data_IF_018320222329
#
_entry.id   IF_018320222329
#
_cell.length_a   1.000
_cell.length_b   1.000
_cell.length_c   1.000
_cell.angle_alpha   90.00
_cell.angle_beta   90.00
_cell.angle_gamma   90.00
#
_symmetry.space_group_name_H-M   'P 1'
#
loop_
_entity.id
_entity.type
_entity.pdbx_description
1 polymer ?
#
# COMPACT_ATOMS: atom_id res chain seq x y z
N UNK A 1 -0.19 18.30 13.17
CA UNK A 1 -1.56 17.76 12.08
C UNK A 1 -1.38 16.21 11.21
N UNK A 2 -1.67 15.23 11.92
CA UNK A 2 -1.02 13.83 11.49
C UNK A 2 -1.15 13.63 10.28
N UNK A 3 -1.15 12.54 9.72
CA UNK A 3 -0.74 11.70 8.79
C UNK A 3 -2.37 11.23 8.97
N UNK A 4 -3.29 10.68 9.70
CA UNK A 4 -4.45 10.37 9.60
C UNK A 4 -5.56 11.90 10.03
N UNK A 5 -5.27 12.65 10.50
CA UNK A 5 -5.71 14.17 10.08
C UNK A 5 -6.30 14.46 8.85
N UNK A 6 -5.06 14.01 7.61
CA UNK A 6 -4.78 14.27 6.71
C UNK A 6 -5.85 13.78 5.84
N UNK A 7 -5.86 12.32 6.19
CA UNK A 7 -5.97 11.28 5.46
C UNK A 7 -7.98 10.42 5.63
N UNK A 8 -7.92 10.66 6.68
CA UNK A 8 -9.83 10.13 7.30
C UNK A 8 -11.12 10.97 6.76
N UNK A 9 -10.55 12.24 7.35
CA UNK A 9 -11.55 13.47 6.56
C UNK A 9 -12.95 13.55 7.96
N UNK A 10 -13.19 12.44 8.89
CA UNK A 10 -13.68 12.62 9.88
C UNK A 10 -13.51 11.16 10.87
N UNK A 11 -13.66 11.92 12.41
CA UNK A 11 -13.65 10.75 13.70
C UNK A 11 -14.24 9.36 13.57
N UNK A 12 -13.57 8.52 13.84
CA UNK A 12 -13.80 7.53 13.64
C UNK A 12 -12.91 6.78 14.76
N UNK A 13 -13.67 5.50 15.96
CA UNK A 13 -13.74 5.46 17.19
C UNK A 13 -11.96 4.43 17.20
N UNK A 14 -10.97 4.65 16.62
CA UNK A 14 -9.92 4.22 16.73
C UNK A 14 -9.45 5.12 17.76
N UNK A 15 -9.23 4.49 19.05
CA UNK A 15 -8.17 4.95 19.88
C UNK A 15 -6.94 5.27 20.00
N UNK A 16 -6.42 6.21 19.56
CA UNK A 16 -5.20 6.22 20.02
C UNK A 16 -3.93 6.14 18.10
N UNK A 17 -3.57 7.09 17.72
CA UNK A 17 -2.90 7.40 16.53
C UNK A 17 -1.40 8.18 17.11
N UNK A 18 -0.17 7.43 17.01
CA UNK A 18 1.17 8.60 17.01
C UNK A 18 2.03 7.96 16.45
N UNK A 19 2.66 8.97 16.13
CA UNK A 19 4.98 8.58 15.57
C UNK A 19 4.89 8.05 16.68
N UNK A 20 5.84 6.96 16.87
CA UNK A 20 6.51 6.30 17.79
C UNK A 20 7.99 6.80 18.15
N UNK A 21 8.48 7.83 16.99
CA UNK A 21 9.47 8.94 17.20
C UNK A 21 8.71 10.31 18.25
N UNK A 22 7.82 10.62 18.26
CA UNK A 22 6.82 11.63 18.38
C UNK A 22 6.61 11.42 20.23
N UNK A 23 6.51 9.88 20.52
CA UNK A 23 5.97 9.16 21.75
C UNK A 23 7.74 9.46 22.41
N UNK A 24 8.96 9.62 21.62
CA UNK A 24 10.14 9.64 22.58
C UNK A 24 10.48 10.98 22.03
N UNK A 25 10.02 11.82 21.78
CA UNK A 25 10.75 12.90 21.43
C UNK A 25 10.46 13.91 22.68
N UNK A 26 10.07 13.78 24.00
CA UNK A 26 9.74 14.37 25.00
C UNK A 26 11.42 14.46 25.93
N UNK A 27 12.66 13.85 25.22
CA UNK A 27 13.77 13.53 26.05
C UNK A 27 15.15 13.46 25.13
N UNK A 28 15.03 14.66 24.59
CA UNK A 28 16.61 14.69 23.98
C UNK A 28 17.41 14.14 23.20
N UNK A 29 17.11 12.72 22.89
CA UNK A 29 18.50 11.94 22.72
C UNK A 29 17.84 11.49 21.45
N UNK A 30 17.22 11.41 20.04
CA UNK A 30 17.54 10.50 19.43
C UNK A 30 18.51 11.40 18.07
N UNK A 31 18.47 12.70 18.50
CA UNK A 31 19.69 13.07 16.92
C UNK A 31 21.01 12.67 17.36
N UNK A 32 21.09 11.87 18.75
CA UNK A 32 22.48 11.40 18.74
C UNK A 32 22.40 10.21 19.13
N UNK A 33 21.50 9.15 18.21
CA UNK A 33 21.26 7.75 18.04
C UNK A 33 21.41 7.50 17.03
N UNK A 34 22.09 8.43 15.61
CA UNK A 34 22.06 7.67 14.72
C UNK A 34 23.14 6.69 14.01
N UNK A 35 23.94 6.47 14.62
CA UNK A 35 25.55 5.83 15.08
C UNK A 35 24.91 4.02 15.99
N UNK A 36 24.02 3.90 16.43
CA UNK A 36 23.73 3.09 17.13
C UNK A 36 23.23 1.60 16.03
N UNK A 37 23.85 0.64 16.86
CA UNK A 37 23.23 -0.58 16.05
C UNK A 37 21.78 -1.00 16.57
N UNK A 38 20.93 -1.39 15.73
CA UNK A 38 19.08 -1.90 15.60
C UNK A 38 19.02 -2.17 16.85
N UNK A 39 19.74 -3.20 17.31
CA UNK A 39 19.39 -4.19 18.67
C UNK A 39 19.29 -3.00 19.65
N UNK A 40 20.05 -2.31 19.79
CA UNK A 40 20.22 -0.88 20.67
C UNK A 40 19.50 0.19 20.31
N UNK A 41 18.94 0.36 19.79
CA UNK A 41 17.77 1.76 18.97
C UNK A 41 16.49 0.66 19.68
N UNK A 42 16.18 -0.65 19.44
CA UNK A 42 15.31 -1.61 19.62
C UNK A 42 15.31 -1.69 21.19
N UNK A 43 16.10 -2.05 21.92
CA UNK A 43 16.14 -2.00 23.54
C UNK A 43 15.76 -0.69 24.33
N UNK A 44 16.49 0.36 23.68
CA UNK A 44 16.24 1.60 23.91
C UNK A 44 14.48 2.56 23.83
N UNK A 45 13.90 1.83 22.93
CA UNK A 45 12.62 1.99 22.74
C UNK A 45 11.65 1.47 23.62
N UNK A 46 12.26 0.00 23.96
CA UNK A 46 11.46 -1.10 24.42
C UNK A 46 11.70 -0.85 25.88
N UNK A 47 12.81 -0.15 26.27
CA UNK A 47 13.10 0.20 27.60
C UNK A 47 12.34 2.00 28.19
N UNK A 48 11.75 2.14 27.19
CA UNK A 48 10.88 3.78 27.37
C UNK A 48 9.54 3.43 27.49
N UNK A 49 8.98 3.71 28.73
CA UNK A 49 7.62 3.92 28.83
C UNK A 49 7.09 4.05 28.13
N UNK A 50 6.29 3.12 26.57
CA UNK A 50 5.66 3.91 26.10
C UNK A 50 4.66 4.45 26.71
N UNK A 51 4.56 5.66 25.96
CA UNK A 51 3.22 6.76 27.00
C UNK A 51 2.22 5.97 27.52
N UNK A 52 2.18 5.74 28.66
CA UNK A 52 0.75 5.56 29.56
C UNK A 52 -0.17 6.45 28.90
N UNK A 53 -0.51 7.42 27.92
CA UNK A 53 -1.37 7.73 27.30
C UNK A 53 -1.18 8.77 25.91
N UNK A 54 -1.78 7.80 25.28
CA UNK A 54 -1.73 8.62 23.87
C UNK A 54 -2.59 9.89 23.49
N UNK A 55 -2.21 10.60 22.75
CA UNK A 55 -3.13 11.63 21.95
C UNK A 55 -4.05 10.96 21.39
N UNK A 56 -5.26 11.05 21.71
CA UNK A 56 -6.52 10.12 21.10
C UNK A 56 -6.97 11.74 20.50
N UNK A 57 -7.27 11.50 18.96
CA UNK A 57 -7.78 12.77 18.38
C UNK A 57 -9.31 12.97 18.31
N UNK A 58 -10.08 10.72 18.45
CA UNK A 58 -11.27 11.27 18.98
C UNK A 58 -11.71 11.77 20.20
N UNK A 59 -11.03 12.02 21.13
CA UNK A 59 -11.19 12.59 22.66
C UNK A 59 -10.87 14.04 22.65
N UNK A 60 -9.38 14.55 21.78
CA UNK A 60 -8.72 15.81 21.57
C UNK A 60 -7.99 15.34 22.79
N UNK A 61 -7.88 14.65 23.74
CA UNK A 61 -6.86 14.62 24.97
C UNK A 61 -6.23 13.20 24.83
N UNK A 62 -4.91 13.46 25.87
CA UNK A 62 -4.05 12.47 26.08
C UNK A 62 -4.85 11.30 26.58
N UNK A 63 -5.46 9.83 25.89
CA UNK A 63 -6.01 8.51 26.57
C UNK A 63 -5.32 7.96 27.32
N UNK A 64 -5.62 6.80 28.21
CA UNK A 64 -4.88 6.09 28.71
C UNK A 64 -4.26 4.95 27.95
N UNK A 65 -2.82 4.25 27.68
CA UNK A 65 -2.57 3.41 26.72
C UNK A 65 -2.40 2.06 27.06
N UNK A 66 -2.69 1.76 28.92
CA UNK A 66 -2.80 0.35 29.28
C UNK A 66 -3.78 -0.33 29.01
N UNK A 67 -4.02 -0.60 27.44
CA UNK A 67 -4.70 -1.57 26.82
C UNK A 67 -3.58 -2.33 26.25
N UNK A 68 -3.94 -3.60 26.74
CA UNK A 68 -3.13 -4.73 25.79
C UNK A 68 -3.71 -5.13 24.98
N UNK A 69 -2.25 -4.49 23.77
CA UNK A 69 -2.63 -4.43 22.10
C UNK A 69 -3.15 -5.90 22.04
N UNK A 70 -3.79 -6.80 21.34
CA UNK A 70 -4.31 -7.73 21.16
C UNK A 70 -3.51 -8.26 19.43
N UNK A 71 -3.50 -7.00 18.48
CA UNK A 71 -3.04 -7.37 17.01
C UNK A 71 -2.51 -5.85 16.96
N UNK A 72 -1.15 -6.47 16.34
CA UNK A 72 -0.32 -5.07 15.57
C UNK A 72 -0.19 -5.54 14.20
N UNK A 73 -0.38 -4.47 13.34
CA UNK A 73 0.22 -4.55 12.09
C UNK A 73 1.01 -3.21 11.59
N UNK A 74 2.00 -3.50 11.74
CA UNK A 74 3.18 -2.84 10.94
C UNK A 74 4.07 -2.78 9.76
N UNK A 75 4.82 -1.63 8.70
CA UNK A 75 4.83 -1.96 7.68
C UNK A 75 6.34 -1.04 8.16
N UNK A 76 7.93 -1.98 7.97
CA UNK A 76 8.65 -1.34 8.02
C UNK A 76 9.29 -0.67 6.72
N UNK A 77 10.00 0.60 6.25
CA UNK A 77 10.32 1.22 4.62
C UNK A 77 11.60 0.13 4.88
N UNK A 78 11.54 -0.26 3.17
CA UNK A 78 12.62 -0.96 2.49
C UNK A 78 13.80 0.07 1.80
N UNK A 79 14.29 0.76 2.40
CA UNK A 79 15.52 1.88 1.29
C UNK A 79 16.39 1.48 0.86
N UNK A 80 16.81 0.23 1.61
CA UNK A 80 18.47 -0.71 0.78
C UNK A 80 17.63 -1.39 -0.12
N UNK A 81 16.77 -2.16 -0.01
CA UNK A 81 16.26 -2.98 -1.05
C UNK A 81 14.78 -2.55 -2.37
N UNK A 82 14.49 -1.52 -1.76
CA UNK A 82 13.75 -1.02 -2.95
C UNK A 82 14.12 -0.31 -3.93
N UNK A 83 13.60 -0.78 -5.14
CA UNK A 83 13.69 -0.05 -6.54
C UNK A 83 13.57 1.24 -6.48
N UNK A 84 12.55 1.96 -5.94
CA UNK A 84 12.45 3.21 -5.82
C UNK A 84 12.90 4.10 -4.42
N UNK A 85 13.97 2.92 -3.40
CA UNK A 85 14.71 3.41 -2.54
C UNK A 85 16.50 3.67 -3.23
N UNK A 86 17.21 3.71 -2.17
CA UNK A 86 18.77 3.80 -2.37
C UNK A 86 19.56 2.84 -3.11
N UNK A 87 18.08 1.76 -3.36
CA UNK A 87 19.25 0.41 -4.32
C UNK A 87 20.58 -0.19 -3.65
N UNK A 88 20.71 -0.04 -2.72
CA UNK A 88 21.94 -0.48 -2.17
C UNK A 88 22.10 -2.25 -1.71
N UNK A 89 20.66 -2.61 -2.14
CA UNK A 89 20.56 -4.13 -2.31
C UNK A 89 21.58 -4.68 -0.53
N UNK A 90 22.32 -5.48 -0.98
CA UNK A 90 23.06 -6.13 0.19
C UNK A 90 24.23 -5.35 0.74
N UNK A 91 24.49 -4.22 0.00
CA UNK A 91 25.59 -2.96 0.70
C UNK A 91 24.64 -2.47 1.31
N UNK A 92 23.45 -2.49 1.40
CA UNK A 92 23.11 -1.27 2.27
C UNK A 92 22.96 -1.77 3.87
N UNK A 93 23.11 -0.60 5.12
CA UNK A 93 22.80 -0.68 6.43
C UNK A 93 21.39 -1.15 6.87
N UNK A 94 20.45 -1.68 6.01
CA UNK A 94 19.36 -1.90 6.13
C UNK A 94 19.58 -3.60 5.53
N UNK A 95 20.45 -4.10 4.63
CA UNK A 95 20.37 -5.51 4.56
C UNK A 95 20.85 -7.01 5.01
N UNK A 96 21.80 -6.14 6.05
CA UNK A 96 22.63 -7.09 6.73
C UNK A 96 21.13 -7.71 7.60
N UNK A 97 20.35 -6.81 8.35
CA UNK A 97 19.79 -7.27 9.63
C UNK A 97 18.57 -7.50 9.17
N UNK A 98 17.66 -7.06 7.83
CA UNK A 98 16.29 -7.63 7.67
C UNK A 98 16.03 -9.07 6.88
N UNK A 99 16.57 -10.26 7.82
CA UNK A 99 16.20 -11.46 7.15
C UNK A 99 15.05 -12.03 8.45
N UNK A 100 14.55 -12.88 8.70
CA UNK A 100 13.60 -13.91 9.43
C UNK A 100 14.26 -13.69 10.54
N UNK A 101 15.49 -14.39 10.87
CA UNK A 101 16.28 -14.31 12.13
C UNK A 101 16.73 -12.92 12.82
N UNK A 102 16.48 -11.66 11.89
CA UNK A 102 16.41 -10.38 13.18
C UNK A 102 14.72 -10.75 14.23
N UNK A 103 13.70 -11.05 13.14
CA UNK A 103 12.74 -11.20 13.69
C UNK A 103 12.39 -12.03 14.91
N UNK A 104 12.86 -13.38 14.50
CA UNK A 104 13.33 -14.48 16.04
C UNK A 104 14.48 -14.33 17.19
N UNK A 105 14.80 -13.37 16.73
CA UNK A 105 15.93 -13.03 17.68
C UNK A 105 15.42 -11.86 18.47
N UNK A 106 14.68 -11.02 18.16
CA UNK A 106 13.95 -9.80 18.73
C UNK A 106 12.41 -10.39 19.66
N UNK A 107 12.21 -11.46 19.31
CA UNK A 107 10.83 -12.01 19.21
C UNK A 107 10.93 -13.75 19.93
N UNK A 108 11.70 -13.84 20.08
CA UNK A 108 12.01 -15.57 20.38
C UNK A 108 10.46 -16.39 21.27
N UNK A 109 10.07 -15.38 21.63
CA UNK A 109 8.64 -16.07 22.37
C UNK A 109 7.54 -15.81 21.13
N UNK A 110 7.65 -15.59 19.69
CA UNK A 110 6.74 -15.95 18.85
C UNK A 110 6.98 -16.67 17.89
N UNK A 111 6.03 -17.47 17.53
CA UNK A 111 5.63 -18.00 16.47
C UNK A 111 5.85 -17.14 14.89
N UNK A 112 6.93 -17.24 13.75
CA UNK A 112 6.67 -16.39 12.81
C UNK A 112 6.34 -17.02 11.36
N UNK A 113 5.40 -16.62 10.78
CA UNK A 113 5.39 -17.34 9.92
C UNK A 113 5.03 -16.33 8.13
N UNK A 114 6.36 -16.69 7.29
CA UNK A 114 6.60 -15.68 6.42
C UNK A 114 6.16 -16.23 4.98
N UNK A 115 4.91 -15.22 4.33
CA UNK A 115 3.83 -15.39 3.26
C UNK A 115 4.15 -14.29 2.16
N UNK A 116 4.04 -14.64 0.91
CA UNK A 116 4.38 -13.40 -0.50
C UNK A 116 3.12 -13.65 -0.68
N UNK A 117 2.73 -11.98 -1.18
CA UNK A 117 1.30 -11.75 -1.89
C UNK A 117 1.27 -10.88 -2.78
N UNK A 118 0.80 -10.98 -3.93
CA UNK A 118 0.64 -9.61 -4.76
C UNK A 118 -1.15 -9.80 -5.12
N UNK A 119 -1.36 -8.35 -5.47
CA UNK A 119 -2.73 -7.91 -5.63
C UNK A 119 -3.43 -9.07 -6.42
N UNK A 120 -2.70 -9.73 -7.63
CA UNK A 120 -3.96 -10.54 -8.45
C UNK A 120 -3.82 -12.04 -7.45
N UNK A 121 -3.20 -12.26 -6.54
CA UNK A 121 -3.52 -13.37 -5.35
C UNK A 121 -5.48 -13.05 -4.72
N UNK A 122 -5.46 -11.33 -4.73
CA UNK A 122 -6.92 -10.90 -3.97
C UNK A 122 -7.95 -10.41 -4.77
N UNK A 123 -7.73 -10.91 -6.77
CA UNK A 123 -8.38 -10.07 -7.70
C UNK A 123 -8.15 -9.08 -8.19
N UNK A 124 -6.88 -8.33 -8.31
CA UNK A 124 -6.86 -7.46 -8.23
C UNK A 124 -5.37 -7.50 -9.43
N UNK A 125 -5.63 -8.33 -10.72
CA UNK A 125 -4.91 -8.50 -11.62
C UNK A 125 -3.84 -7.75 -12.91
N UNK A 126 -4.51 -6.70 -12.89
CA UNK A 126 -4.11 -5.35 -12.94
C UNK A 126 -3.11 -4.36 -12.61
N UNK A 127 -3.07 -4.82 -11.20
CA UNK A 127 -1.93 -4.31 -10.64
C UNK A 127 -0.73 -5.18 -9.99
N UNK A 128 0.23 -4.87 -10.26
CA UNK A 128 1.57 -5.51 -9.85
C UNK A 128 2.43 -4.88 -8.82
N UNK A 129 2.38 -5.41 -7.51
CA UNK A 129 2.64 -5.00 -6.55
C UNK A 129 3.49 -6.35 -5.16
N UNK A 130 4.52 -7.04 -5.68
CA UNK A 130 4.63 -7.70 -4.78
C UNK A 130 4.76 -7.69 -2.99
N UNK A 131 4.81 -8.12 -2.28
CA UNK A 131 5.07 -8.17 -0.61
C UNK A 131 5.02 -9.42 -0.35
N UNK A 132 6.11 -9.29 0.70
CA UNK A 132 6.11 -9.97 1.88
C UNK A 132 5.41 -9.86 2.82
N UNK A 133 4.62 -10.50 3.79
CA UNK A 133 4.01 -10.67 4.99
C UNK A 133 4.57 -11.33 5.81
N UNK A 134 5.10 -11.11 7.21
CA UNK A 134 5.24 -11.68 8.49
C UNK A 134 4.27 -11.82 9.50
N UNK A 135 3.74 -12.80 9.96
CA UNK A 135 2.76 -13.17 10.78
C UNK A 135 3.50 -13.59 12.11
N UNK A 136 3.48 -13.05 13.12
CA UNK A 136 3.96 -13.52 14.76
C UNK A 136 3.15 -13.57 15.76
N UNK A 137 2.86 -14.90 16.05
CA UNK A 137 2.24 -15.48 16.61
C UNK A 137 2.69 -15.73 18.01
N UNK A 138 1.99 -15.04 19.75
CA UNK A 138 3.13 -14.87 20.79
C UNK A 138 2.46 -16.24 21.68
N UNK A 139 3.52 -17.02 21.60
CA UNK A 139 3.15 -18.57 21.97
C UNK A 139 2.61 -18.93 23.44
N UNK A 140 3.03 -17.23 24.19
CA UNK A 140 1.79 -17.61 25.61
C UNK A 140 0.76 -17.15 25.39
N UNK A 141 0.08 -16.63 24.63
CA UNK A 141 -1.48 -16.31 24.38
C UNK A 141 -2.16 -16.71 23.14
N UNK A 142 -1.32 -17.10 21.68
CA UNK A 142 -2.27 -17.50 21.23
C UNK A 142 -1.28 -18.74 21.12
N UNK A 143 -1.93 -19.82 20.01
CA UNK A 143 -2.04 -20.89 19.11
C UNK A 143 -2.21 -21.09 17.62
N UNK A 144 -1.41 -21.80 17.21
CA UNK A 144 -2.35 -21.91 15.73
C UNK A 144 -3.43 -23.07 15.25
N UNK A 145 -4.37 -22.67 15.28
CA UNK A 145 -5.63 -23.28 14.80
C UNK A 145 -5.48 -24.08 13.33
N UNK A 146 -5.17 -22.84 12.76
CA UNK A 146 -4.90 -23.49 10.92
C UNK A 146 -4.14 -22.80 10.61
N UNK A 147 -2.97 -23.78 9.58
CA UNK A 147 -1.97 -23.37 8.76
C UNK A 147 -2.27 -21.91 8.31
N UNK A 148 -1.84 -20.88 8.27
CA UNK A 148 -1.72 -19.79 7.44
C UNK A 148 -1.62 -19.98 5.91
N UNK A 149 -0.48 -20.37 5.39
CA UNK A 149 -0.24 -21.16 4.03
C UNK A 149 -1.35 -21.89 3.31
N UNK A 150 -2.14 -23.37 3.99
CA UNK A 150 -3.00 -23.45 3.44
C UNK A 150 -4.06 -22.12 3.01
N UNK A 151 -4.26 -21.59 4.59
CA UNK A 151 -5.73 -20.43 3.89
C UNK A 151 -5.22 -19.65 2.96
N UNK A 152 -4.10 -19.23 3.01
CA UNK A 152 -3.45 -18.07 1.86
C UNK A 152 -3.90 -19.03 0.37
N UNK A 153 -3.66 -20.13 0.03
CA UNK A 153 -3.74 -21.08 -0.93
C UNK A 153 -5.16 -21.00 -1.25
N UNK A 154 -5.57 -21.15 -0.37
CA UNK A 154 -7.19 -21.38 -0.40
C UNK A 154 -8.18 -20.18 -0.94
N UNK A 155 -7.55 -19.21 -0.42
CA UNK A 155 -8.25 -17.75 -0.65
C UNK A 155 -7.77 -17.22 -2.17
N UNK A 156 -6.80 -17.16 -2.52
CA UNK A 156 -6.04 -17.07 -3.74
C UNK A 156 -6.70 -17.47 -4.27
N UNK A 157 -6.55 -19.04 -4.67
CA UNK A 157 -7.66 -20.02 -5.58
C UNK A 157 -8.91 -19.41 -5.73
N UNK A 158 -9.53 -19.18 -4.64
CA UNK A 158 -10.94 -19.24 -4.87
C UNK A 158 -10.75 -17.17 -5.28
N UNK A 159 -10.27 -16.48 -5.32
CA UNK A 159 -10.17 -15.06 -5.97
C UNK A 159 -9.70 -15.50 -7.34
N UNK A 160 -8.68 -15.82 -7.51
CA UNK A 160 -8.39 -16.05 -9.06
C UNK A 160 -9.50 -17.24 -10.06
N UNK A 161 -10.07 -17.30 -9.44
CA UNK A 161 -11.19 -18.39 -9.68
C UNK A 161 -12.52 -17.69 -10.11
N UNK A 162 -12.69 -16.47 -9.53
CA UNK A 162 -13.66 -15.71 -9.50
C UNK A 162 -13.79 -14.14 -9.88
N UNK A 163 -12.36 -13.56 -9.83
CA UNK A 163 -12.38 -12.18 -9.79
C UNK A 163 -10.99 -12.13 -10.66
N UNK A 164 -10.97 -11.54 -11.93
CA UNK A 164 -9.56 -11.14 -12.35
C UNK A 164 -9.38 -9.36 -13.32
N UNK A 165 -9.91 -8.66 -12.20
CA UNK A 165 -10.28 -7.18 -12.39
C UNK A 165 -8.69 -6.41 -13.01
N UNK A 166 -8.85 -6.10 -14.28
CA UNK A 166 -7.99 -5.43 -15.04
C UNK A 166 -7.06 -4.18 -15.03
N UNK A 167 -6.72 -3.47 -15.81
CA UNK A 167 -6.10 -1.83 -16.07
C UNK A 167 -7.54 -1.31 -16.29
N UNK A 168 -8.10 -1.78 -17.02
CA UNK A 168 -9.22 -0.99 -17.64
C UNK A 168 -10.40 -1.01 -16.61
N UNK A 169 -10.11 -1.70 -15.91
CA UNK A 169 -11.53 -1.91 -14.65
C UNK A 169 -11.07 -0.87 -13.50
N UNK A 170 -9.69 0.10 -13.29
CA UNK A 170 -9.67 0.79 -12.73
C UNK A 170 -9.63 2.14 -12.90
N UNK A 171 -10.01 2.22 -14.46
CA UNK A 171 -10.21 3.43 -15.01
C UNK A 171 -11.51 4.21 -14.66
N UNK A 172 -11.68 4.66 -13.77
CA UNK A 172 -12.95 4.74 -13.16
C UNK A 172 -13.24 6.79 -13.07
N UNK A 173 -12.59 7.13 -13.15
CA UNK A 173 -12.69 8.88 -13.40
C UNK A 173 -13.38 9.49 -14.32
N UNK A 174 -14.37 10.37 -13.85
CA UNK A 174 -15.20 11.03 -14.94
C UNK A 174 -14.88 12.11 -15.67
N UNK A 175 -15.09 12.33 -16.20
CA UNK A 175 -14.62 13.63 -17.66
C UNK A 175 -14.13 14.86 -16.15
N UNK A 176 -15.33 14.67 -15.88
CA UNK A 176 -14.81 16.13 -15.03
C UNK A 176 -13.04 15.99 -14.02
N UNK A 177 -13.27 14.82 -13.35
CA UNK A 177 -12.60 14.59 -12.33
C UNK A 177 -10.77 14.72 -13.42
N UNK A 178 -11.02 13.92 -14.83
CA UNK A 178 -9.97 13.88 -15.51
C UNK A 178 -9.74 15.35 -16.15
N UNK A 179 -10.34 16.79 -16.00
CA UNK A 179 -10.60 17.65 -16.88
C UNK A 179 -9.69 18.73 -15.15
N UNK A 180 -10.11 18.36 -14.48
CA UNK A 180 -9.46 18.85 -13.09
C UNK A 180 -8.25 18.50 -12.47
N UNK A 181 -7.86 17.42 -12.84
CA UNK A 181 -6.76 17.19 -12.67
C UNK A 181 -5.49 17.32 -13.77
N UNK A 182 -6.24 17.81 -14.66
CA UNK A 182 -4.99 18.11 -16.32
C UNK A 182 -5.03 19.48 -16.22
N UNK A 183 -6.36 20.10 -15.18
CA UNK A 183 -5.82 21.80 -15.20
C UNK A 183 -5.04 21.86 -13.96
N UNK A 184 -4.28 20.91 -13.54
CA UNK A 184 -3.84 21.57 -12.09
C UNK A 184 -2.57 21.15 -12.78
N UNK A 185 -2.28 20.08 -13.84
CA UNK A 185 -1.33 20.10 -14.75
C UNK A 185 -0.89 21.22 -15.36
N UNK A 186 -1.95 21.55 -16.41
CA UNK A 186 -1.44 22.96 -17.14
C UNK A 186 -1.21 24.25 -16.62
N UNK A 187 -1.64 24.16 -15.19
CA UNK A 187 -1.34 25.35 -14.79
C UNK A 187 0.14 25.29 -13.88
N UNK A 188 0.65 24.30 -13.19
CA UNK A 188 2.18 23.65 -13.05
C UNK A 188 2.84 24.02 -13.81
N UNK A 189 2.29 23.74 -15.28
CA UNK A 189 3.50 24.46 -16.55
C UNK A 189 3.12 25.39 -17.05
N UNK A 190 2.57 25.89 -16.58
CA UNK A 190 1.90 27.64 -17.40
C UNK A 190 1.29 27.54 -18.54
N UNK A 191 0.69 26.51 -18.50
CA UNK A 191 0.31 26.31 -20.17
C UNK A 191 -1.41 26.68 -19.47
N UNK A 192 -2.41 26.84 -20.57
CA UNK A 192 -3.91 26.47 -21.03
C UNK A 192 -4.35 25.37 -20.77
N UNK A 193 -5.42 25.08 -20.18
CA UNK A 193 -5.80 24.13 -20.36
C UNK A 193 -7.39 23.97 -21.73
N UNK A 194 -7.11 23.19 -22.30
CA UNK A 194 -7.82 23.06 -23.46
C UNK A 194 -9.30 22.53 -23.24
N UNK A 195 -10.30 23.45 -22.99
CA UNK A 195 -11.40 21.91 -22.40
C UNK A 195 -12.35 21.14 -23.17
N UNK A 196 -12.60 20.25 -23.61
CA UNK A 196 -13.46 19.19 -24.53
C UNK A 196 -12.23 18.18 -25.42
N UNK A 197 -10.97 18.97 -24.96
CA UNK A 197 -9.53 18.25 -25.50
C UNK A 197 -9.23 16.70 -25.03
N UNK A 198 -9.78 15.56 -25.36
CA UNK A 198 -9.47 14.23 -24.43
C UNK A 198 -8.08 13.76 -24.80
N UNK A 199 -7.29 14.22 -26.04
CA UNK A 199 -6.07 14.30 -25.89
C UNK A 199 -4.70 14.83 -25.12
N UNK A 200 -4.77 14.67 -23.63
CA UNK A 200 -3.81 15.30 -22.78
C UNK A 200 -2.41 15.09 -23.04
N UNK A 201 -1.92 15.03 -24.28
CA UNK A 201 -0.82 14.83 -24.46
C UNK A 201 -0.02 16.36 -24.98
N UNK A 202 -0.35 17.11 -25.41
CA UNK A 202 0.35 18.24 -24.92
C UNK A 202 0.38 18.94 -23.74
N UNK A 203 -0.38 18.20 -23.19
CA UNK A 203 0.12 18.72 -21.62
C UNK A 203 1.34 18.12 -20.70
N UNK A 204 2.44 16.95 -21.88
CA UNK A 204 3.32 16.36 -21.53
C UNK A 204 4.72 17.02 -21.63
N UNK A 205 5.73 16.94 -20.86
CA UNK A 205 6.86 18.14 -21.20
C UNK A 205 7.76 17.17 -22.56
N UNK A 206 8.44 17.84 -22.81
CA UNK A 206 9.26 17.31 -24.09
C UNK A 206 10.50 16.05 -23.80
N UNK A 207 10.12 16.05 -22.48
CA UNK A 207 10.87 14.45 -22.02
C UNK A 207 10.11 13.43 -22.00
N UNK A 208 8.92 13.73 -21.08
CA UNK A 208 7.66 13.09 -21.26
C UNK A 208 7.62 12.20 -22.43
N UNK A 209 7.21 13.51 -23.48
CA UNK A 209 6.87 13.11 -24.85
C UNK A 209 7.62 12.53 -25.43
N UNK A 210 9.32 12.89 -25.36
CA UNK A 210 10.06 11.52 -25.93
C UNK A 210 10.05 10.33 -25.62
N UNK A 211 9.74 9.86 -24.33
CA UNK A 211 9.98 8.97 -23.70
C UNK A 211 8.55 8.22 -23.69
N UNK A 212 7.09 8.61 -24.23
CA UNK A 212 6.36 8.71 -24.50
C UNK A 212 6.20 8.15 -26.31
N UNK A 213 7.14 8.58 -27.55
CA UNK A 213 7.27 8.80 -28.37
C UNK A 213 8.39 6.84 -28.42
N UNK A 214 9.36 7.34 -27.59
CA UNK A 214 10.06 5.79 -27.75
C UNK A 214 9.57 4.21 -27.15
N UNK A 215 8.46 4.65 -26.31
CA UNK A 215 7.86 3.44 -25.72
C UNK A 215 6.89 3.04 -26.97
N UNK A 216 5.82 3.98 -27.56
CA UNK A 216 5.03 3.61 -28.66
C UNK A 216 5.78 3.12 -29.73
N UNK A 217 7.08 3.15 -30.31
CA UNK A 217 7.83 2.99 -30.95
C UNK A 217 8.26 1.25 -30.43
N UNK A 218 8.94 1.13 -29.69
CA UNK A 218 9.11 -0.79 -29.07
C UNK A 218 8.25 -1.05 -28.88
N UNK A 219 7.02 -0.85 -28.21
CA UNK A 219 5.88 -1.56 -28.85
C UNK A 219 5.48 -2.42 -29.95
N UNK A 220 5.32 -1.20 -31.10
CA UNK A 220 5.22 -1.66 -32.08
C UNK A 220 5.85 -2.60 -33.04
N UNK A 221 7.46 -1.88 -32.47
CA UNK A 221 8.12 -3.53 -32.83
C UNK A 221 8.45 -4.51 -32.16
N UNK A 222 7.63 -4.34 -31.17
CA UNK A 222 7.86 -5.59 -30.32
C UNK A 222 6.45 -6.61 -30.77
N UNK A 223 5.15 -5.89 -30.43
CA UNK A 223 3.93 -6.99 -30.81
C UNK A 223 3.32 -6.43 -31.95
N UNK A 224 3.81 -5.30 -32.64
CA UNK A 224 3.27 -5.42 -34.31
C UNK A 224 1.78 -5.10 -34.30
N UNK A 225 1.77 -4.46 -33.40
CA UNK A 225 0.16 -3.20 -32.62
C UNK A 225 0.58 -1.92 -32.60
N UNK A 226 -0.50 -1.24 -32.77
CA UNK A 226 -0.37 0.57 -32.29
C UNK A 226 -0.61 0.09 -31.10
N UNK A 227 0.22 0.92 -29.82
CA UNK A 227 -0.22 1.05 -28.47
C UNK A 227 -1.69 1.43 -28.01
N UNK A 228 -2.20 2.34 -29.19
CA UNK A 228 -3.81 2.91 -28.72
C UNK A 228 -4.46 1.66 -29.07
N UNK A 229 -4.43 0.50 -29.73
CA UNK A 229 -5.30 -0.63 -29.51
C UNK A 229 -4.99 -1.48 -29.09
N UNK A 230 -4.71 -1.54 -27.54
CA UNK A 230 -4.21 -1.79 -26.27
C UNK A 230 -5.24 -0.90 -25.10
N UNK A 231 -6.53 -1.43 -24.59
CA UNK A 231 -6.84 -0.87 -23.34
C UNK A 231 -6.11 -1.05 -21.68
N UNK A 232 -5.07 -2.21 -22.06
CA UNK A 232 -4.48 -2.45 -20.59
C UNK A 232 -2.80 -2.14 -20.70
N UNK A 233 -2.99 -0.95 -21.53
CA UNK A 233 -0.77 -0.54 -22.13
C UNK A 233 -1.19 0.79 -20.95
N UNK A 234 -0.03 0.63 -20.21
CA UNK A 234 0.15 1.60 -19.09
C UNK A 234 2.00 1.64 -19.24
N UNK A 235 1.97 2.96 -19.79
CA UNK A 235 3.48 3.56 -19.53
C UNK A 235 4.05 4.34 -18.25
N UNK A 236 4.83 3.85 -17.55
CA UNK A 236 5.69 4.84 -16.68
C UNK A 236 6.33 5.99 -17.56
N UNK A 237 6.06 7.54 -18.08
CA UNK A 237 7.00 8.40 -18.11
C UNK A 237 8.10 8.83 -17.32
N UNK A 238 8.03 8.61 -16.10
CA UNK A 238 9.10 9.21 -15.27
C UNK A 238 10.57 8.05 -15.63
N UNK A 239 10.65 7.26 -16.23
CA UNK A 239 11.60 6.66 -16.76
C UNK A 239 12.47 7.33 -18.53
N UNK A 240 13.38 6.82 -18.65
CA UNK A 240 13.31 6.91 -20.23
C UNK A 240 12.89 5.27 -21.37
N UNK A 241 13.08 6.00 -22.44
CA UNK A 241 12.51 4.57 -23.30
C UNK A 241 13.13 2.92 -23.33
N UNK A 242 14.51 3.35 -23.24
CA UNK A 242 15.30 2.37 -22.62
C UNK A 242 15.42 1.81 -21.77
N UNK A 243 15.27 2.17 -20.22
CA UNK A 243 14.63 1.46 -19.16
C UNK A 243 13.19 1.72 -18.68
N UNK A 244 12.61 0.64 -19.74
CA UNK A 244 11.16 0.37 -19.98
C UNK A 244 10.41 -0.28 -18.73
N UNK A 245 9.81 0.78 -18.27
CA UNK A 245 8.25 0.51 -17.12
C UNK A 245 6.81 0.71 -17.86
N UNK A 246 6.50 -0.68 -18.14
CA UNK A 246 5.55 -0.78 -18.70
C UNK A 246 4.28 -1.72 -18.36
N UNK A 247 3.06 -2.26 -18.66
CA UNK A 247 2.39 -3.00 -18.34
C UNK A 247 2.35 -4.10 -20.00
N UNK A 248 3.45 -4.00 -21.17
CA UNK A 248 2.58 -4.50 -22.10
C UNK A 248 3.30 -5.95 -21.97
N UNK A 249 4.57 -6.02 -20.74
CA UNK A 249 4.88 -8.02 -20.41
C UNK A 249 3.31 -8.24 -19.24
N UNK A 250 3.12 -8.11 -18.46
CA UNK A 250 2.08 -8.28 -17.30
C UNK A 250 0.72 -7.95 -17.49
N UNK A 251 0.24 -7.34 -17.73
CA UNK A 251 -0.74 -6.56 -18.08
C UNK A 251 -1.06 -5.90 -16.76
N UNK A 252 -0.29 -5.52 -15.81
CA UNK A 252 -0.76 -5.29 -14.61
C UNK A 252 0.10 -3.55 -14.71
N UNK A 253 -0.62 -2.92 -14.01
CA UNK A 253 0.12 -1.06 -13.74
C UNK A 253 1.79 -1.78 -13.46
N UNK A 254 2.21 -0.73 -13.73
CA UNK A 254 3.69 -1.10 -12.99
C UNK A 254 3.51 -0.37 -11.58
N UNK A 255 4.54 -0.90 -10.78
CA UNK A 255 4.33 -0.49 -9.38
C UNK A 255 4.48 0.92 -8.90
N UNK A 256 3.28 1.68 -8.46
CA UNK A 256 4.00 3.15 -8.32
C UNK A 256 5.27 3.58 -7.25
N UNK A 257 5.89 4.50 -7.56
CA UNK A 257 6.83 4.90 -7.10
C UNK A 257 6.60 6.37 -6.30
N UNK A 258 7.32 6.80 -5.35
CA UNK A 258 7.02 7.72 -4.04
C UNK A 258 7.37 9.24 -4.99
N UNK A 259 6.65 9.44 -6.19
CA UNK A 259 7.07 10.60 -7.02
C UNK A 259 5.53 11.19 -7.49
N UNK A 260 5.37 12.40 -6.78
CA UNK A 260 3.85 12.99 -6.45
C UNK A 260 3.18 13.31 -8.29
N UNK A 261 4.00 13.37 -9.55
CA UNK A 261 3.83 13.79 -10.24
C UNK A 261 4.26 13.01 -11.14
N UNK A 262 4.64 11.72 -10.75
CA UNK A 262 4.75 10.50 -11.97
C UNK A 262 3.27 10.71 -12.70
N UNK A 263 4.30 10.00 -13.99
CA UNK A 263 2.83 10.21 -14.87
C UNK A 263 2.43 8.49 -15.53
N UNK A 264 1.60 7.91 -15.05
CA UNK A 264 1.31 6.54 -16.04
C UNK A 264 0.49 6.61 -16.99
N UNK A 265 1.51 6.54 -18.60
CA UNK A 265 0.78 7.25 -19.41
C UNK A 265 -0.63 5.91 -20.14
N UNK A 266 -1.94 6.17 -20.21
CA UNK A 266 -2.41 5.19 -21.03
C UNK A 266 -2.52 5.62 -23.01
N UNK A 267 -1.92 5.21 -23.62
CA UNK A 267 -1.95 5.23 -25.34
C UNK A 267 -3.42 5.16 -25.76
N UNK A 268 -3.83 3.73 -25.56
CA UNK A 268 -5.51 4.15 -26.00
C UNK A 268 -6.39 5.19 -25.44
N UNK A 269 -6.19 6.12 -24.20
CA UNK A 269 -7.11 6.92 -23.88
C UNK A 269 -6.21 8.04 -23.87
N UNK A 270 -5.03 8.24 -24.85
CA UNK A 270 -4.18 9.34 -24.88
C UNK A 270 -4.47 10.36 -23.17
N UNK A 271 -4.19 9.99 -22.15
CA UNK A 271 -4.03 10.67 -21.27
C UNK A 271 -3.23 9.75 -19.88
N UNK A 272 -3.28 10.30 -19.02
CA UNK A 272 -2.35 9.40 -17.61
C UNK A 272 -3.78 8.96 -16.50
N UNK A 273 -3.26 7.81 -15.97
CA UNK A 273 -3.78 7.70 -14.90
C UNK A 273 -4.48 8.90 -13.88
N UNK A 274 -5.30 9.33 -13.88
CA UNK A 274 -5.45 10.42 -12.75
C UNK A 274 -5.38 9.79 -11.30
N UNK A 275 -5.51 10.58 -9.90
CA UNK A 275 -5.11 10.57 -8.64
C UNK A 275 -6.41 8.71 -7.86
N UNK A 276 -7.31 9.75 -8.51
CA UNK A 276 -8.18 8.65 -8.33
C UNK A 276 -8.14 6.96 -8.61
N UNK A 277 -8.16 6.86 -9.92
CA UNK A 277 -7.70 5.61 -10.16
C UNK A 277 -6.86 4.51 -10.01
N UNK A 278 -5.66 5.98 -9.57
CA UNK A 278 -4.25 4.85 -8.95
C UNK A 278 -4.55 4.37 -7.67
N UNK A 279 -5.21 5.18 -6.95
CA UNK A 279 -5.96 4.94 -5.88
C UNK A 279 -6.92 3.47 -5.79
N UNK A 280 -7.93 3.35 -6.85
CA UNK A 280 -8.53 2.14 -6.98
C UNK A 280 -7.83 1.22 -7.01
N UNK A 281 -6.50 1.15 -7.93
CA UNK A 281 -5.42 0.27 -8.08
C UNK A 281 -5.36 -0.43 -7.45
N UNK A 282 -4.62 0.52 -6.32
CA UNK A 282 -4.18 0.13 -4.74
C UNK A 282 -5.21 -0.60 -4.11
N UNK A 283 -6.25 -0.83 -4.37
CA UNK A 283 -7.70 -1.52 -3.62
C UNK A 283 -8.03 -0.44 -2.69
N UNK A 284 -8.03 0.74 -3.16
CA UNK A 284 -8.94 2.37 -1.80
C UNK A 284 -10.13 1.67 -2.22
N UNK A 285 -11.15 2.50 -1.38
CA UNK A 285 -12.23 2.94 -1.63
C UNK A 285 -12.85 4.25 -2.27
N UNK A 286 -12.45 4.57 -3.52
CA UNK A 286 -12.58 5.59 -4.01
C UNK A 286 -13.96 5.82 -4.60
N UNK A 287 -14.20 4.53 -4.82
CA UNK A 287 -15.65 4.93 -5.63
C UNK A 287 -16.55 4.39 -4.18
N UNK A 288 -18.02 4.66 -5.37
CA UNK A 288 -19.28 4.75 -4.10
C UNK A 288 -19.39 2.89 -3.98
N UNK A 289 -19.24 2.21 -4.72
CA UNK A 289 -19.60 0.94 -5.15
C UNK A 289 -18.81 0.05 -4.60
N UNK A 290 -16.96 0.69 -3.96
CA UNK A 290 -16.32 -0.31 -3.43
C UNK A 290 -16.40 0.12 -2.24
N UNK A 291 -16.72 1.72 -1.58
CA UNK A 291 -17.14 1.96 -0.04
C UNK A 291 -18.04 1.03 -0.01
N UNK A 292 -19.51 1.10 -0.78
CA UNK A 292 -20.54 0.36 0.38
C UNK A 292 -20.19 -0.90 0.57
N UNK A 293 -19.28 -1.83 -0.81
CA UNK A 293 -18.98 -3.00 -0.44
C UNK A 293 -18.44 -3.67 0.52
N UNK A 294 -17.79 -2.21 1.09
CA UNK A 294 -16.04 -2.53 2.37
C UNK A 294 -17.12 -2.15 3.76
N UNK A 295 -18.13 -1.62 3.57
CA UNK A 295 -19.08 -1.12 4.45
C UNK A 295 -18.13 0.62 5.23
N UNK A 296 -17.46 0.99 4.62
CA UNK A 296 -16.87 2.59 5.13
C UNK A 296 -17.20 3.46 4.38
N UNK A 297 -16.36 4.73 4.23
CA UNK A 297 -16.76 6.17 3.47
C UNK A 297 -15.97 5.97 2.78
N UNK A 298 -16.76 6.55 1.48
CA UNK A 298 -15.89 6.79 0.01
C UNK A 298 -14.27 7.59 0.28
N UNK A 299 -13.34 6.78 -0.01
CA UNK A 299 -12.35 7.65 -0.21
C UNK A 299 -12.18 9.26 -1.01
N UNK A 300 -12.40 10.06 -0.67
CA UNK A 300 -12.34 11.73 -1.55
C UNK A 300 -11.17 11.62 -2.40
N UNK A 301 -10.41 11.39 -3.15
CA UNK A 301 -9.45 11.87 -4.41
C UNK A 301 -9.06 12.84 -4.76
N UNK A 302 -10.25 13.65 -4.74
CA UNK A 302 -9.84 15.27 -5.36
C UNK A 302 -8.48 15.94 -5.15
N UNK A 303 -7.86 15.65 -4.12
CA UNK A 303 -6.38 16.16 -3.49
C UNK A 303 -5.36 15.30 -4.39
N UNK A 304 -5.18 15.52 -5.65
CA UNK A 304 -3.69 14.76 -6.33
C UNK A 304 -2.84 14.36 -5.22
N UNK A 305 -2.49 15.86 -4.74
CA UNK A 305 -0.78 15.90 -4.31
C UNK A 305 -1.15 14.67 -3.02
N UNK A 306 -2.26 14.55 -1.95
CA UNK A 306 -2.43 13.80 -0.98
C UNK A 306 -2.70 12.01 -1.37
N UNK A 307 -3.29 11.97 -2.59
CA UNK A 307 -3.21 10.23 -3.69
C UNK A 307 -2.09 10.55 -3.73
N UNK A 308 -1.08 10.88 -4.26
CA UNK A 308 -0.19 10.98 -4.57
C UNK A 308 1.21 10.20 -3.44
N UNK A 309 0.61 11.01 -2.39
CA UNK A 309 1.71 10.34 -1.18
C UNK A 309 0.99 9.04 -0.42
N UNK A 310 -0.28 8.81 -0.98
CA UNK A 310 -0.73 7.65 -0.36
C UNK A 310 0.51 6.38 -1.26
N UNK A 311 -0.05 6.68 -2.59
CA UNK A 311 0.31 5.46 -3.19
C UNK A 311 1.70 4.97 -3.17
N UNK A 312 3.08 5.94 -2.69
CA UNK A 312 4.29 5.47 -3.05
C UNK A 312 4.72 4.14 -2.69
N UNK A 313 4.57 4.56 -0.97
CA UNK A 313 4.75 3.06 -0.85
C UNK A 313 4.09 2.44 0.66
N UNK A 314 3.23 2.72 0.09
CA UNK A 314 1.79 2.12 0.57
C UNK A 314 1.34 0.60 0.19
N UNK A 315 1.34 -0.74 0.96
CA UNK A 315 0.97 -1.45 1.06
C UNK A 315 -0.42 -1.47 0.07
N UNK A 316 -0.83 -2.23 -0.58
CA UNK A 316 -2.15 -2.76 -1.78
C UNK A 316 -3.85 -2.82 -0.53
N UNK A 317 -4.44 -1.73 -0.53
CA UNK A 317 -5.33 -2.15 0.77
C UNK A 317 -6.29 -3.37 1.29
N UNK A 318 -6.30 -4.04 -0.08
CA UNK A 318 -7.15 -4.93 -0.18
C UNK A 318 -6.25 -6.62 0.71
N UNK A 319 -5.09 -6.28 0.26
CA UNK A 319 -3.85 -7.36 0.43
C UNK A 319 -3.58 -7.37 1.81
N UNK A 320 -3.44 -6.07 2.39
CA UNK A 320 -3.54 -6.00 3.70
C UNK A 320 -4.64 -6.19 4.81
N UNK A 321 -6.25 -6.20 3.87
CA UNK A 321 -6.74 -6.62 4.63
C UNK A 321 -7.08 -8.38 4.60
N UNK A 322 -6.88 -8.96 3.79
CA UNK A 322 -6.54 -10.05 3.62
C UNK A 322 -5.92 -10.82 4.64
N UNK A 323 -4.58 -9.95 4.22
CA UNK A 323 -3.06 -10.57 5.15
C UNK A 323 -3.81 -10.87 6.51
N UNK A 324 -4.50 -9.86 7.13
CA UNK A 324 -4.99 -9.14 8.37
C UNK A 324 -6.12 -10.37 8.99
N UNK A 325 -7.02 -10.64 7.79
CA UNK A 325 -8.13 -11.76 8.07
C UNK A 325 -7.22 -13.16 8.30
N UNK A 326 -6.49 -13.89 7.30
CA UNK A 326 -5.37 -14.99 7.69
C UNK A 326 -4.80 -15.05 8.72
N UNK A 327 -4.41 -13.72 9.28
CA UNK A 327 -3.88 -14.40 10.61
C UNK A 327 -4.82 -14.35 11.90
N UNK A 328 -6.11 -13.57 11.62
CA UNK A 328 -6.83 -13.28 12.79
C UNK A 328 -7.99 -14.84 13.02
N UNK A 329 -7.77 -15.52 11.63
CA UNK A 329 -8.47 -16.56 11.21
C UNK A 329 -7.58 -17.75 11.54
N UNK A 330 -6.28 -17.75 11.37
CA UNK A 330 -5.35 -19.12 12.15
C UNK A 330 -4.64 -19.13 13.52
N UNK A 331 -4.79 -17.84 13.89
CA UNK A 331 -4.48 -17.91 15.56
C UNK A 331 -5.38 -17.71 16.56
N UNK A 332 -5.94 -18.08 17.36
CA UNK A 332 -6.43 -17.94 18.75
C UNK A 332 -6.01 -18.49 20.12
N UNK A 333 -6.70 -17.92 21.04
CA UNK A 333 -6.26 -18.46 22.60
C UNK A 333 -5.91 -20.50 22.80
N UNK A 334 -4.83 -20.23 23.70
CA UNK A 334 -4.58 -22.04 23.45
C UNK A 334 -5.64 -22.80 24.38
N UNK A 335 -5.98 -24.03 24.11
CA UNK A 335 -6.99 -24.30 24.33
C UNK A 335 -6.52 -24.95 25.96
N UNK A 336 -7.36 -24.59 27.06
CA UNK A 336 -7.14 -24.73 28.43
C UNK A 336 -7.53 -23.85 29.07
N UNK A 337 -7.64 -22.04 28.90
CA UNK A 337 -7.79 -21.36 29.99
C UNK A 337 -9.44 -21.30 30.69
N UNK A 338 -10.23 -21.88 29.89
CA UNK A 338 -11.28 -21.75 30.52
C UNK A 338 -12.52 -20.42 30.23
N UNK A 339 -11.68 -19.40 29.36
CA UNK A 339 -12.59 -18.61 28.47
C UNK A 339 -13.51 -19.32 27.69
N UNK A 340 -14.74 -19.22 28.25
CA UNK A 340 -15.87 -19.93 27.56
C UNK A 340 -16.19 -19.26 25.93
N UNK A 341 -15.48 -19.88 25.21
CA UNK A 341 -16.16 -19.16 23.87
C UNK A 341 -17.47 -18.29 23.72
N UNK A 342 -17.71 -17.89 23.65
CA UNK A 342 -19.47 -17.57 23.56
C UNK A 342 -19.81 -18.49 22.25
N UNK A 343 -20.87 -18.99 23.19
CA UNK A 343 -21.46 -20.03 22.51
C UNK A 343 -22.63 -19.32 21.46
N UNK A 344 -21.98 -19.78 20.25
CA UNK A 344 -23.07 -19.64 19.37
C UNK A 344 -22.23 -18.70 18.15
N UNK A 345 -21.04 -18.45 18.14
CA UNK A 345 -19.75 -18.26 17.01
C UNK A 345 -19.21 -19.61 16.03
N UNK A 346 -20.01 -20.67 15.86
CA UNK A 346 -19.54 -21.44 15.22
C UNK A 346 -18.89 -20.62 14.43
N UNK A 347 -17.42 -21.03 14.10
CA UNK A 347 -16.09 -20.65 12.72
C UNK A 347 -17.09 -20.96 11.48
N UNK A 348 -17.96 -22.39 11.53
CA UNK A 348 -18.52 -22.95 10.14
C UNK A 348 -19.22 -21.95 9.37
N UNK A 349 -19.37 -20.75 9.74
CA UNK A 349 -19.98 -19.66 9.18
C UNK A 349 -19.88 -18.36 8.66
N UNK A 350 -18.54 -18.18 8.60
CA UNK A 350 -17.98 -17.10 7.96
C UNK A 350 -17.09 -17.18 6.88
N UNK A 351 -17.13 -18.47 5.73
CA UNK A 351 -16.47 -18.95 5.20
C UNK A 351 -18.10 -18.93 3.91
#
# INVERSE_FOLDING_TARGET
MSWCDKVAGHGSNACLFHDIMDLMQGRGAWSQYPVLPYSKKLAAAQGQPLSSSLRCETHNQCCPTNIAVDFDVSGLPCPDMSQAGKRRRRAGPTSADLDMGMLEDTHPDHDFYQLFSEPADVGFFGTARYRTWVIGSHQRYSTCLRDPFELQDLLTTSFRKHVCAKVSDYLVASAAEIQMEAGMVASRRGLSLRPGVTNLAYLLSERELSTKQGLDFRYVERYGALPSSNPELVYYLGDTAEYCTWSAVSSAIPTYRRNKHAKYWLPSMQRWMTAKERLVSMGFPCTKELAESMSVPALGATDVARAGDLLGNAMHFTTCGIMQLIALSCFGPPEGDGVALLPGAGVRDLL
#
